data_IF_787665739472
#
_entry.id   IF_787665739472
#
_cell.length_a   1.000
_cell.length_b   1.000
_cell.length_c   1.000
_cell.angle_alpha   90.00
_cell.angle_beta   90.00
_cell.angle_gamma   90.00
#
_symmetry.space_group_name_H-M   'P 1'
#
loop_
_entity.id
_entity.type
_entity.pdbx_description
1 polymer ?
#
# COMPACT_ATOMS: atom_id res chain seq x y z
N UNK A 1 11.49 2.98 -12.38
CA UNK A 1 11.16 1.57 -13.08
C UNK A 1 9.90 0.90 -11.96
N UNK A 2 9.35 1.46 -10.03
CA UNK A 2 8.06 0.97 -9.92
C UNK A 2 6.91 1.58 -10.64
N UNK A 3 7.04 3.03 -11.37
CA UNK A 3 5.65 3.69 -12.02
C UNK A 3 5.81 2.31 -13.37
N UNK A 4 6.74 2.09 -13.92
CA UNK A 4 6.19 1.28 -15.09
C UNK A 4 6.07 0.20 -14.84
N UNK A 5 6.71 -0.58 -13.69
CA UNK A 5 5.88 -1.95 -13.03
C UNK A 5 4.10 -1.57 -12.88
N UNK A 6 3.75 -0.52 -12.50
CA UNK A 6 2.39 -0.59 -11.98
C UNK A 6 1.12 0.06 -13.08
N UNK A 7 2.31 0.60 -14.54
CA UNK A 7 1.20 0.78 -15.93
C UNK A 7 1.68 -0.48 -16.91
N UNK A 8 2.17 -1.42 -16.20
CA UNK A 8 2.57 -2.51 -16.73
C UNK A 8 3.83 -1.97 -18.30
N UNK A 9 4.88 -1.26 -18.08
CA UNK A 9 5.46 -1.02 -18.99
C UNK A 9 7.05 -1.19 -18.72
N UNK A 10 7.55 -2.07 -18.01
CA UNK A 10 8.46 -2.21 -17.12
C UNK A 10 9.09 -3.12 -18.11
N UNK A 11 10.30 -2.22 -18.94
CA UNK A 11 11.35 -3.52 -19.98
C UNK A 11 11.98 -4.83 -19.05
N UNK A 12 11.84 -5.32 -18.65
CA UNK A 12 12.21 -6.95 -18.15
C UNK A 12 13.39 -7.64 -18.44
N UNK A 13 14.17 -6.66 -19.60
CA UNK A 13 15.40 -7.13 -20.02
C UNK A 13 16.87 -6.57 -19.74
N UNK A 14 15.79 -5.17 -19.15
CA UNK A 14 17.09 -4.00 -18.78
C UNK A 14 17.58 -4.69 -17.28
N UNK A 15 17.23 -5.73 -16.37
CA UNK A 15 17.65 -6.04 -15.45
C UNK A 15 17.76 -7.67 -14.87
N UNK A 16 18.42 -8.34 -14.40
CA UNK A 16 17.86 -9.75 -14.32
C UNK A 16 16.85 -10.14 -13.37
N UNK A 17 16.41 -9.05 -12.45
CA UNK A 17 15.53 -9.47 -11.34
C UNK A 17 14.20 -9.28 -12.10
N UNK A 18 13.96 -8.25 -13.00
CA UNK A 18 12.94 -7.69 -13.57
C UNK A 18 12.58 -8.89 -14.43
N UNK A 19 13.06 -10.26 -15.03
CA UNK A 19 12.81 -11.21 -15.51
C UNK A 19 11.13 -11.93 -14.41
N UNK A 20 11.35 -11.97 -13.48
CA UNK A 20 10.67 -12.63 -12.03
C UNK A 20 9.01 -11.50 -11.99
N UNK A 21 9.53 -10.69 -12.88
CA UNK A 21 7.97 -9.69 -13.05
C UNK A 21 7.66 -9.35 -14.62
N UNK A 22 8.17 -10.07 -15.32
CA UNK A 22 7.76 -9.88 -16.53
C UNK A 22 6.36 -10.36 -16.92
N UNK A 23 5.52 -11.92 -15.91
CA UNK A 23 4.37 -12.11 -16.11
C UNK A 23 3.50 -11.60 -15.07
N UNK A 24 4.08 -10.37 -14.47
CA UNK A 24 2.94 -9.85 -13.14
C UNK A 24 2.46 -9.25 -14.04
N UNK A 25 1.07 -8.78 -13.53
CA UNK A 25 0.12 -8.06 -13.97
C UNK A 25 0.01 -7.12 -12.46
N UNK A 26 0.41 -5.94 -11.97
CA UNK A 26 0.38 -5.47 -11.08
C UNK A 26 -0.02 -4.38 -10.90
N UNK A 27 -0.92 -3.77 -10.14
CA UNK A 27 -1.03 -2.02 -9.73
C UNK A 27 -1.37 -1.83 -8.43
N UNK A 28 -1.37 -0.38 -7.89
CA UNK A 28 -1.37 -0.04 -6.76
C UNK A 28 -2.29 1.19 -7.06
N UNK A 29 -3.24 1.62 -6.28
CA UNK A 29 -4.03 3.00 -6.26
C UNK A 29 -2.65 4.15 -6.45
N UNK A 30 -2.35 3.91 -5.09
CA UNK A 30 -1.05 5.25 -5.20
C UNK A 30 0.31 4.77 -4.47
N UNK A 31 1.06 5.50 -5.03
CA UNK A 31 2.96 5.03 -4.32
C UNK A 31 3.15 6.25 -3.90
N UNK A 32 3.66 6.41 -2.43
CA UNK A 32 4.34 7.24 -1.51
C UNK A 32 5.88 7.22 -2.01
N UNK A 33 6.73 7.76 -2.81
CA UNK A 33 7.88 8.02 -2.60
C UNK A 33 9.00 8.64 -1.33
N UNK A 34 10.14 7.98 -1.50
CA UNK A 34 11.26 8.62 -0.11
C UNK A 34 10.99 10.27 0.32
N UNK A 35 10.65 10.96 -0.93
CA UNK A 35 10.17 12.07 -0.50
C UNK A 35 9.47 12.50 0.23
N UNK A 36 7.92 11.91 0.13
CA UNK A 36 6.49 12.13 0.36
C UNK A 36 5.77 12.58 -0.81
N UNK A 37 6.24 12.47 -2.39
CA UNK A 37 5.39 12.63 -2.98
C UNK A 37 4.75 11.58 -4.16
N UNK A 38 3.30 11.96 -3.86
CA UNK A 38 2.04 11.19 -3.82
C UNK A 38 2.02 11.21 -5.29
N UNK A 39 1.50 9.68 -5.80
CA UNK A 39 1.50 9.26 -6.99
C UNK A 39 0.01 8.30 -7.21
N UNK A 40 -0.85 8.88 -7.87
CA UNK A 40 -2.21 7.84 -8.39
C UNK A 40 -1.95 7.24 -9.43
N UNK A 41 -2.15 6.20 -9.51
CA UNK A 41 -2.29 5.06 -11.09
C UNK A 41 -3.54 4.29 -11.33
N UNK A 42 -4.43 4.19 -10.19
CA UNK A 42 -5.60 3.61 -10.35
C UNK A 42 -6.47 4.54 -9.96
N UNK A 43 -7.83 4.54 -10.33
CA UNK A 43 -9.01 5.51 -9.63
C UNK A 43 -9.24 4.41 -8.29
N UNK A 44 -9.66 5.55 -7.91
CA UNK A 44 -10.09 4.94 -6.28
C UNK A 44 -11.35 4.16 -6.30
N UNK A 45 -12.49 4.36 -7.43
CA UNK A 45 -13.50 3.30 -7.69
C UNK A 45 -13.07 2.26 -9.12
N UNK A 46 -11.86 2.06 -9.10
CA UNK A 46 -11.70 0.98 -10.04
C UNK A 46 -10.85 -0.15 -9.21
N UNK A 47 -10.68 -1.23 -9.66
CA UNK A 47 -9.71 -2.51 -9.03
C UNK A 47 -8.59 -2.43 -9.48
N UNK A 48 -7.78 -2.07 -8.43
CA UNK A 48 -5.94 -1.94 -8.52
C UNK A 48 -5.89 -3.57 -8.43
N UNK A 49 -4.77 -3.94 -9.05
CA UNK A 49 -4.32 -5.13 -8.61
C UNK A 49 -2.97 -5.57 -7.50
N UNK A 50 -3.11 -5.23 -6.14
CA UNK A 50 -2.08 -5.37 -5.15
C UNK A 50 -1.97 -6.36 -4.52
N UNK A 51 -3.33 -6.38 -3.81
CA UNK A 51 -3.43 -7.80 -2.99
C UNK A 51 -3.03 -9.40 -3.35
N UNK A 52 -3.31 -9.48 -4.42
CA UNK A 52 -2.85 -11.17 -4.92
C UNK A 52 -4.05 -11.91 -4.04
N UNK A 53 -3.86 -13.10 -3.95
CA UNK A 53 -4.11 -14.25 -3.33
C UNK A 53 -4.08 -13.43 -1.80
N UNK A 54 -5.53 -13.28 -1.00
CA UNK A 54 -5.66 -12.14 0.06
C UNK A 54 -7.06 -13.11 0.70
N UNK A 55 -7.45 -12.77 1.76
CA UNK A 55 -8.31 -13.06 2.58
C UNK A 55 -8.27 -11.65 3.66
N UNK A 56 -9.50 -11.23 3.99
CA UNK A 56 -9.41 -10.31 5.30
C UNK A 56 -11.11 -10.73 5.87
N UNK A 57 -10.79 -10.46 7.06
CA UNK A 57 -12.43 -11.04 7.96
C UNK A 57 -13.32 -12.19 7.28
N UNK A 58 -12.35 -13.01 6.60
CA UNK A 58 -13.05 -14.25 6.07
C UNK A 58 -13.49 -14.07 4.62
N UNK A 59 -13.34 -12.71 3.87
CA UNK A 59 -13.57 -12.58 3.13
C UNK A 59 -12.45 -12.28 2.03
N UNK A 60 -12.40 -13.33 0.85
CA UNK A 60 -11.20 -13.34 0.56
C UNK A 60 -11.51 -12.69 -1.29
N UNK A 61 -10.12 -12.06 -1.80
CA UNK A 61 -10.12 -11.46 -2.94
C UNK A 61 -9.78 -10.20 -2.43
N UNK A 62 -9.14 -9.39 -1.87
CA UNK A 62 -9.08 -8.04 -1.26
C UNK A 62 -8.70 -6.84 -1.95
N UNK A 63 -8.11 -7.04 -3.56
CA UNK A 63 -8.29 -6.39 -4.53
C UNK A 63 -10.10 -5.80 -4.88
N UNK A 64 -10.79 -6.89 -4.56
CA UNK A 64 -12.21 -6.19 -4.81
C UNK A 64 -13.20 -5.07 -4.15
N UNK A 65 -12.31 -4.98 -2.74
CA UNK A 65 -13.03 -3.75 -1.57
C UNK A 65 -11.92 -3.08 -1.15
N UNK A 66 -10.53 -3.09 -1.44
CA UNK A 66 -9.29 -2.32 -0.59
C UNK A 66 -8.57 -1.34 -1.65
N UNK A 67 -8.21 -0.35 -0.62
CA UNK A 67 -7.41 0.43 -1.72
C UNK A 67 -5.97 0.15 -1.55
N UNK A 68 -5.40 -0.48 -2.40
CA UNK A 68 -3.91 -0.28 -2.06
C UNK A 68 -2.91 0.92 -2.04
N UNK A 69 -2.18 1.42 -1.29
CA UNK A 69 -1.06 2.91 -0.81
C UNK A 69 -0.04 2.20 -1.13
N UNK A 70 1.03 2.22 -1.58
CA UNK A 70 2.30 1.74 -1.91
C UNK A 70 3.38 2.30 -1.10
N UNK A 71 3.86 2.32 0.03
CA UNK A 71 5.54 3.10 0.40
C UNK A 71 6.66 2.73 -0.06
N UNK A 72 7.73 3.64 -1.22
CA UNK A 72 8.87 3.07 -1.58
C UNK A 72 9.49 3.00 0.02
N UNK A 73 10.09 1.84 -0.51
CA UNK A 73 10.92 1.03 0.73
C UNK A 73 11.14 -0.74 0.70
N UNK A 74 11.48 -0.76 1.88
CA UNK A 74 11.52 -2.79 2.30
C UNK A 74 11.56 -2.57 4.00
N UNK A 75 11.41 -3.95 3.90
CA UNK A 75 11.27 -4.40 5.48
C UNK A 75 12.78 -4.47 6.16
N UNK A 76 13.64 -3.68 6.02
CA UNK A 76 15.33 -3.53 6.24
C UNK A 76 15.62 -2.42 6.41
N UNK A 77 14.72 -1.43 6.23
CA UNK A 77 15.07 0.17 6.52
C UNK A 77 13.85 1.21 7.22
N UNK A 78 13.69 2.33 8.10
CA UNK A 78 12.87 2.96 8.30
C UNK A 78 12.34 3.58 7.00
N UNK A 79 10.90 4.05 7.30
CA UNK A 79 10.47 4.84 6.32
C UNK A 79 10.15 6.42 6.53
N UNK A 80 10.23 7.67 5.44
CA UNK A 80 10.29 8.74 6.52
C UNK A 80 9.87 9.49 6.70
N UNK A 81 9.74 10.62 7.46
CA UNK A 81 8.68 11.62 7.99
C UNK A 81 8.19 11.66 6.77
N UNK A 82 8.69 12.37 5.61
CA UNK A 82 7.91 12.87 4.83
C UNK A 82 7.06 11.74 3.87
N UNK A 83 6.47 10.40 4.37
CA UNK A 83 6.16 9.25 3.74
C UNK A 83 5.14 9.67 4.86
N UNK A 84 5.06 9.18 6.23
CA UNK A 84 4.31 9.12 7.21
C UNK A 84 2.90 9.95 6.61
N UNK A 85 3.71 12.03 6.91
CA UNK A 85 2.76 12.75 6.47
C UNK A 85 1.93 12.60 5.90
N UNK A 86 2.54 12.45 4.31
CA UNK A 86 1.70 11.93 3.10
C UNK A 86 0.68 11.13 3.31
N UNK A 87 1.41 10.23 3.66
CA UNK A 87 -0.05 8.54 3.95
C UNK A 87 -0.89 9.12 5.19
N UNK A 88 -0.85 10.25 6.34
CA UNK A 88 -1.94 10.36 6.98
C UNK A 88 -2.86 11.45 6.36
N UNK A 89 -2.25 12.25 5.72
CA UNK A 89 -3.17 12.99 4.87
C UNK A 89 -3.75 12.73 3.48
N UNK A 90 -3.53 11.78 3.35
CA UNK A 90 -4.43 10.52 2.28
C UNK A 90 -5.06 9.81 2.51
N UNK A 91 -4.87 9.34 4.00
CA UNK A 91 -5.90 8.39 4.74
C UNK A 91 -7.13 9.70 4.98
N UNK A 92 -6.95 10.69 5.38
CA UNK A 92 -7.92 11.97 5.51
C UNK A 92 -8.85 11.97 4.76
N UNK A 93 -8.18 12.20 3.70
CA UNK A 93 -9.34 12.64 2.12
C UNK A 93 -10.14 11.50 1.92
N UNK A 94 -9.01 9.95 2.35
CA UNK A 94 -9.96 8.61 1.91
C UNK A 94 -11.24 8.43 2.63
N UNK A 95 -10.87 8.78 3.90
CA UNK A 95 -11.52 8.47 5.16
C UNK A 95 -13.23 9.70 4.86
N UNK A 96 -12.54 10.74 4.41
CA UNK A 96 -13.95 11.63 4.00
C UNK A 96 -14.96 11.25 3.09
N UNK A 97 -14.63 10.32 2.24
CA UNK A 97 -15.00 9.40 1.23
C UNK A 97 -15.52 8.25 1.98
N UNK A 98 -14.69 7.20 2.34
CA UNK A 98 -15.62 6.52 2.50
C UNK A 98 -14.96 6.18 4.43
N UNK A 99 -16.13 6.86 5.15
CA UNK A 99 -15.94 6.67 6.46
C UNK A 99 -15.23 5.18 7.34
N UNK A 100 -15.65 4.16 6.62
CA UNK A 100 -15.41 3.18 7.48
C UNK A 100 -14.10 3.33 7.80
N UNK A 101 -13.02 4.16 7.05
CA UNK A 101 -11.73 3.93 7.08
C UNK A 101 -11.07 4.88 8.57
N UNK A 102 -12.24 5.16 9.28
CA UNK A 102 -11.40 6.15 10.52
C UNK A 102 -11.47 5.35 11.43
N UNK A 103 -12.29 3.49 11.25
CA UNK A 103 -11.93 2.36 11.88
C UNK A 103 -9.99 1.77 12.07
N UNK A 104 -9.76 1.96 12.59
CA UNK A 104 -8.64 1.40 12.67
C UNK A 104 -8.29 -0.24 12.06
N UNK A 105 -9.46 -0.98 12.01
CA UNK A 105 -9.24 -2.32 11.87
C UNK A 105 -9.25 -2.80 10.64
N UNK A 106 -9.87 -1.56 9.69
CA UNK A 106 -10.13 -1.78 8.13
C UNK A 106 -8.35 -0.88 7.70
N UNK A 107 -7.74 -0.98 8.53
CA UNK A 107 -6.50 -0.75 7.73
C UNK A 107 -5.27 -1.50 8.49
N UNK A 108 -4.76 -2.48 7.19
CA UNK A 108 -3.98 -3.39 7.55
C UNK A 108 -2.90 -3.48 6.61
N UNK A 109 -1.98 -4.20 7.42
CA UNK A 109 -0.44 -4.53 6.16
C UNK A 109 -0.84 -5.48 5.21
N UNK A 110 0.16 -5.73 4.17
CA UNK A 110 -0.17 -6.47 2.95
C UNK A 110 0.00 -8.39 3.57
N UNK A 111 1.08 -7.91 4.67
CA UNK A 111 1.12 -9.39 5.66
C UNK A 111 -0.31 -9.43 6.79
N UNK A 112 -1.08 -9.12 6.81
CA UNK A 112 -2.60 -9.32 7.79
C UNK A 112 -3.20 -9.97 6.71
N UNK A 113 -3.32 -9.73 5.23
CA UNK A 113 -4.53 -10.14 4.31
C UNK A 113 -3.53 -11.75 3.85
N UNK A 114 -2.27 -11.92 3.61
CA UNK A 114 -1.87 -12.84 3.24
C UNK A 114 -0.52 -13.11 3.93
N UNK A 115 -0.86 -14.21 5.43
CA UNK A 115 0.05 -14.57 6.19
C UNK A 115 0.87 -15.62 5.25
N UNK A 116 2.61 -15.61 5.25
CA UNK A 116 3.19 -16.39 5.12
C UNK A 116 3.37 -16.03 3.71
N UNK A 117 2.83 -15.62 3.15
CA UNK A 117 3.13 -14.99 1.62
C UNK A 117 3.70 -13.46 1.28
N UNK A 118 3.13 -12.65 2.40
CA UNK A 118 3.58 -11.38 2.44
C UNK A 118 4.27 -10.90 3.70
N UNK A 119 5.28 -9.88 3.65
CA UNK A 119 5.58 -9.36 4.70
C UNK A 119 5.58 -8.01 4.87
N UNK A 120 5.81 -7.51 4.65
CA UNK A 120 5.41 -5.95 3.72
C UNK A 120 3.99 -5.49 4.48
N UNK A 121 4.08 -4.10 5.25
CA UNK A 121 4.73 -3.59 5.11
C UNK A 121 6.29 -3.78 6.23
N UNK A 122 6.29 -4.60 6.95
CA UNK A 122 7.68 -5.08 7.83
C UNK A 122 7.59 -4.55 9.05
N UNK A 123 8.66 -4.74 9.81
CA UNK A 123 8.92 -4.34 11.13
C UNK A 123 8.44 -2.81 10.85
N UNK A 124 9.67 -2.34 10.24
CA UNK A 124 10.16 -0.63 10.16
C UNK A 124 8.86 0.07 10.12
N UNK A 125 7.32 -0.26 9.52
CA UNK A 125 6.21 0.27 9.52
C UNK A 125 5.83 0.90 10.87
N UNK A 126 5.87 2.34 11.31
CA UNK A 126 5.61 2.53 12.68
C UNK A 126 4.11 2.81 12.73
N UNK A 127 3.20 1.80 13.35
CA UNK A 127 1.53 1.81 12.72
C UNK A 127 1.24 2.82 13.94
N UNK A 128 1.33 2.92 14.81
CA UNK A 128 1.45 4.17 16.49
C UNK A 128 1.86 5.25 15.32
N UNK A 129 2.96 5.72 14.96
CA UNK A 129 2.83 7.10 14.36
C UNK A 129 2.26 7.35 13.52
N UNK A 130 1.56 6.49 12.48
CA UNK A 130 0.78 6.57 11.28
C UNK A 130 -0.57 7.04 12.14
N UNK A 131 -1.01 6.10 12.80
CA UNK A 131 -2.28 6.36 13.51
C UNK A 131 -2.57 8.34 14.08
N UNK A 132 -1.41 8.35 14.79
CA UNK A 132 -1.48 9.63 15.31
C UNK A 132 -1.46 10.90 14.31
N UNK A 133 -0.76 10.60 13.35
CA UNK A 133 -0.79 11.70 11.94
C UNK A 133 -1.98 11.51 11.31
N UNK A 134 -2.81 10.30 11.47
CA UNK A 134 -4.05 10.44 10.53
C UNK A 134 -5.14 10.86 11.48
N UNK A 135 -4.64 11.24 12.71
CA UNK A 135 -5.77 11.18 13.73
C UNK A 135 -7.09 9.95 14.12
N UNK A 136 -6.21 9.59 14.25
CA UNK A 136 -6.88 7.83 14.25
C UNK A 136 -7.04 7.55 15.65
N UNK A 137 -7.87 7.37 16.90
CA UNK A 137 -7.51 6.86 18.46
C UNK A 137 -6.54 5.65 18.12
N UNK A 138 -5.44 6.35 19.11
CA UNK A 138 -4.55 4.74 19.24
C UNK A 138 -5.01 4.42 20.76
N UNK A 139 -5.33 3.11 21.05
CA UNK A 139 -5.33 2.81 22.75
C UNK A 139 -4.35 3.43 23.74
N UNK A 140 -4.66 3.65 24.78
CA UNK A 140 -3.94 4.15 25.61
C UNK A 140 -2.92 3.29 26.13
#
# INVERSE_FOLDING_TARGET
>A
YIEQLFTNKLDCSIHPYFERLANLKVSSHFLIDRMGKLTQFVAINQRAWHAGQSSFCGRQACNDFSLGVELEGSDHQPFTIAQYRMLGKLHNSLAERYPVLWNREHIVGHSDIAPGRKTDPGPFFDWHYFFELAGIATDK
#
